data_IF_242686190787
#
_entry.id   IF_242686190787
#
_cell.length_a   1.000
_cell.length_b   1.000
_cell.length_c   1.000
_cell.angle_alpha   90.00
_cell.angle_beta   90.00
_cell.angle_gamma   90.00
#
_symmetry.space_group_name_H-M   'P 1'
#
loop_
_entity.id
_entity.type
_entity.pdbx_description
1 polymer ?
#
# COMPACT_ATOMS: atom_id res chain seq x y z
N UNK A 1 38.03 29.04 -21.40
CA UNK A 1 37.12 28.34 -20.58
C UNK A 1 37.38 26.82 -21.40
N UNK A 2 37.97 25.75 -21.73
CA UNK A 2 38.02 24.83 -22.63
C UNK A 2 36.62 24.18 -22.40
N UNK A 3 35.68 24.18 -23.60
CA UNK A 3 34.55 23.21 -23.77
C UNK A 3 34.14 22.55 -23.80
N UNK A 4 35.19 21.75 -23.23
CA UNK A 4 35.14 20.21 -23.22
C UNK A 4 35.43 19.99 -21.56
N UNK A 5 35.26 21.07 -20.52
CA UNK A 5 35.42 21.30 -19.66
C UNK A 5 33.96 21.30 -19.44
N UNK A 6 33.24 22.21 -19.52
CA UNK A 6 31.59 22.14 -19.72
C UNK A 6 30.79 21.06 -19.84
N UNK A 7 31.40 20.22 -20.87
CA UNK A 7 30.30 18.96 -20.90
C UNK A 7 30.75 17.59 -19.95
N UNK A 8 32.03 17.89 -19.47
CA UNK A 8 32.35 16.78 -18.59
C UNK A 8 31.70 17.03 -17.40
N UNK A 9 31.71 18.49 -17.43
CA UNK A 9 30.91 18.33 -15.35
C UNK A 9 29.36 18.52 -16.08
N UNK A 10 28.96 18.59 -16.86
CA UNK A 10 27.08 18.39 -17.32
C UNK A 10 27.25 17.30 -17.51
N UNK A 11 27.69 16.64 -17.96
CA UNK A 11 27.30 14.70 -18.04
C UNK A 11 27.86 14.31 -17.00
N UNK A 12 29.00 14.29 -15.86
CA UNK A 12 29.20 14.09 -14.14
C UNK A 12 28.04 14.78 -13.42
N UNK A 13 26.85 15.66 -13.43
CA UNK A 13 26.16 16.59 -13.07
C UNK A 13 24.73 15.54 -13.52
N UNK A 14 24.62 14.99 -15.31
CA UNK A 14 23.40 14.69 -14.98
C UNK A 14 23.25 12.96 -14.75
N UNK A 15 24.65 12.10 -14.19
CA UNK A 15 24.67 11.00 -14.27
C UNK A 15 24.35 10.94 -12.61
N UNK A 16 24.66 11.99 -12.00
CA UNK A 16 23.85 11.63 -10.38
C UNK A 16 22.10 11.66 -10.27
N UNK A 17 22.02 11.99 -10.95
CA UNK A 17 19.97 12.32 -11.40
C UNK A 17 19.18 11.04 -11.34
N UNK A 18 20.34 10.21 -12.06
CA UNK A 18 19.08 8.80 -12.01
C UNK A 18 19.40 7.45 -11.02
N UNK A 19 19.49 8.00 -10.40
CA UNK A 19 19.60 6.45 -9.17
C UNK A 19 20.05 7.21 -7.39
N UNK A 20 18.27 7.92 -7.14
CA UNK A 20 17.56 7.61 -6.00
C UNK A 20 16.60 6.78 -6.60
N UNK A 21 16.80 5.47 -6.28
CA UNK A 21 15.92 4.74 -5.90
C UNK A 21 14.52 5.44 -5.30
N UNK A 22 13.43 5.19 -6.11
CA UNK A 22 12.25 5.95 -5.32
C UNK A 22 12.52 5.31 -4.56
N UNK A 23 12.94 5.52 -2.70
CA UNK A 23 12.86 4.48 -1.73
C UNK A 23 11.47 3.79 -1.69
N UNK A 24 11.20 2.37 -2.25
CA UNK A 24 9.91 1.81 -2.17
C UNK A 24 9.75 1.85 -0.73
N UNK A 25 9.23 2.68 -0.28
CA UNK A 25 9.01 2.77 1.13
C UNK A 25 8.04 1.42 1.58
N UNK A 26 8.97 0.93 2.36
CA UNK A 26 8.67 -0.61 2.73
C UNK A 26 6.97 -0.31 3.51
N UNK A 27 6.02 -0.29 3.14
CA UNK A 27 4.74 0.16 3.33
C UNK A 27 3.99 -1.25 3.67
N UNK A 28 4.63 -1.94 4.81
CA UNK A 28 3.64 -2.16 6.11
C UNK A 28 1.81 -1.66 5.44
N UNK A 29 1.80 -2.60 4.97
CA UNK A 29 -0.27 -2.48 5.00
C UNK A 29 -1.12 -2.55 6.26
N UNK A 30 -1.17 -1.85 6.80
CA UNK A 30 -2.40 -1.59 8.05
C UNK A 30 -3.61 -1.26 7.75
N UNK A 31 -4.40 -2.45 8.52
CA UNK A 31 -5.91 -2.19 8.43
C UNK A 31 -6.09 -1.61 9.79
N UNK A 32 -7.48 -1.09 10.00
CA UNK A 32 -8.01 -0.40 11.71
C UNK A 32 -9.16 -0.13 11.12
N UNK A 33 -9.93 0.42 11.98
CA UNK A 33 -10.95 0.19 11.77
C UNK A 33 -11.59 1.54 11.05
N UNK A 34 -12.72 1.69 10.23
CA UNK A 34 -13.00 3.15 9.25
C UNK A 34 -13.83 3.38 10.39
N UNK A 35 -13.99 4.68 10.39
CA UNK A 35 -14.97 5.86 11.18
C UNK A 35 -16.76 5.80 10.48
N UNK A 36 -16.51 5.39 9.26
CA UNK A 36 -17.74 5.40 8.53
C UNK A 36 -18.56 3.99 8.21
N UNK A 37 -18.09 3.34 9.21
CA UNK A 37 -18.28 1.85 8.70
C UNK A 37 -19.41 1.72 9.71
N UNK A 38 -20.27 0.92 9.26
CA UNK A 38 -21.30 0.74 10.39
C UNK A 38 -21.49 0.09 11.38
N UNK A 39 -22.23 0.26 12.45
CA UNK A 39 -21.38 0.38 13.99
C UNK A 39 -21.44 -1.45 14.52
N UNK A 40 -22.16 -2.06 13.96
CA UNK A 40 -21.95 -3.69 13.63
C UNK A 40 -20.63 -4.30 13.07
N UNK A 41 -20.03 -3.42 11.83
CA UNK A 41 -18.51 -3.77 11.45
C UNK A 41 -17.82 -4.66 12.29
N UNK A 42 -17.47 -5.85 11.89
CA UNK A 42 -16.34 -6.51 12.93
C UNK A 42 -15.13 -6.09 11.75
N UNK A 43 -14.16 -5.60 12.97
CA UNK A 43 -12.55 -6.01 12.13
C UNK A 43 -12.07 -6.74 11.99
N UNK A 44 -11.60 -6.85 10.34
CA UNK A 44 -10.53 -8.07 9.93
C UNK A 44 -9.71 -7.64 10.58
N UNK A 45 -8.72 -9.25 11.26
CA UNK A 45 -7.08 -9.08 11.13
C UNK A 45 -7.19 -9.71 9.46
N UNK A 46 -5.90 -9.01 8.51
CA UNK A 46 -5.60 -9.57 7.47
C UNK A 46 -4.12 -9.30 7.26
N UNK A 47 -3.67 -10.63 6.89
CA UNK A 47 -2.13 -10.47 6.66
C UNK A 47 -2.17 -10.37 4.83
N UNK A 48 -1.06 -9.96 4.62
CA UNK A 48 -1.25 -9.53 2.88
C UNK A 48 0.28 -10.27 2.72
N UNK A 49 0.69 -11.14 0.89
CA UNK A 49 1.73 -11.75 0.81
C UNK A 49 2.06 -11.33 -0.93
N UNK A 50 3.30 -10.88 -1.64
CA UNK A 50 3.72 -9.82 -0.79
C UNK A 50 3.09 -8.49 -0.05
N UNK A 51 3.76 -8.10 0.53
CA UNK A 51 3.66 -6.80 1.21
C UNK A 51 5.06 -6.19 1.13
N UNK A 52 4.87 -4.90 0.37
CA UNK A 52 3.77 -4.51 -0.56
C UNK A 52 3.09 -5.23 -1.71
N UNK A 53 1.94 -5.24 -2.22
CA UNK A 53 1.61 -5.74 -3.39
C UNK A 53 2.10 -5.80 -4.48
N UNK A 54 2.27 -5.92 -5.36
CA UNK A 54 2.83 -6.18 -6.29
C UNK A 54 2.26 -6.00 -8.10
N UNK A 55 2.39 -4.83 -8.45
CA UNK A 55 1.11 -4.98 -9.69
C UNK A 55 1.88 -5.72 -10.70
N UNK A 56 0.92 -6.90 -11.10
CA UNK A 56 0.71 -7.69 -12.15
C UNK A 56 1.48 -9.22 -11.68
N UNK A 57 1.20 -9.21 -10.42
CA UNK A 57 1.74 -10.75 -9.64
C UNK A 57 0.54 -10.87 -8.78
N UNK A 58 0.96 -12.56 -8.75
CA UNK A 58 -0.47 -12.59 -7.61
C UNK A 58 -0.17 -12.61 -6.57
N UNK A 59 -1.27 -12.14 -5.49
CA UNK A 59 -0.91 -11.72 -4.03
C UNK A 59 -2.04 -12.70 -3.25
N UNK A 60 -1.71 -12.93 -2.00
CA UNK A 60 -2.08 -13.60 -1.09
C UNK A 60 -2.84 -13.22 0.40
N UNK A 61 -4.25 -13.21 0.20
CA UNK A 61 -4.60 -12.81 1.84
C UNK A 61 -5.19 -13.71 3.07
N UNK A 62 -4.74 -13.62 4.07
CA UNK A 62 -5.14 -14.36 5.29
C UNK A 62 -6.04 -13.46 5.81
N UNK A 63 -7.20 -13.95 5.87
CA UNK A 63 -8.45 -12.94 6.84
C UNK A 63 -8.75 -13.91 7.82
N UNK A 64 -8.62 -13.24 8.91
CA UNK A 64 -8.82 -13.77 10.19
C UNK A 64 -9.81 -12.77 10.87
N UNK A 65 -11.27 -13.31 11.48
CA UNK A 65 -12.10 -12.36 12.34
C UNK A 65 -12.51 -13.05 13.25
N UNK A 66 -13.29 -12.53 14.43
CA UNK A 66 -13.98 -13.17 15.26
C UNK A 66 -15.46 -12.67 15.32
N UNK A 67 -16.12 -13.12 14.79
CA UNK A 67 -17.57 -12.52 14.94
C UNK A 67 -18.55 -12.66 16.58
N UNK A 68 -19.04 -12.12 16.70
CA UNK A 68 -19.83 -11.75 18.48
C UNK A 68 -21.60 -12.51 17.84
N UNK A 69 -21.74 -12.47 16.49
CA UNK A 69 -23.16 -13.30 15.65
C UNK A 69 -22.93 -14.07 14.94
N UNK A 70 -23.78 -14.56 15.01
CA UNK A 70 -23.59 -16.19 13.64
C UNK A 70 -23.62 -15.59 12.04
N UNK A 71 -22.79 -16.49 11.42
CA UNK A 71 -22.25 -15.93 9.84
C UNK A 71 -23.80 -16.44 9.39
N UNK A 72 -24.96 -15.84 8.45
CA UNK A 72 -25.88 -16.72 8.07
C UNK A 72 -25.41 -15.86 6.77
N UNK A 73 -26.91 -16.58 5.86
CA UNK A 73 -26.63 -16.43 4.35
C UNK A 73 -27.14 -14.51 4.06
N UNK A 74 -27.36 -14.06 4.94
CA UNK A 74 -27.86 -13.07 4.83
C UNK A 74 -26.89 -12.03 5.08
N UNK A 75 -25.33 -12.48 5.71
CA UNK A 75 -23.82 -11.63 5.88
C UNK A 75 -23.49 -10.92 4.58
N UNK A 76 -23.10 -9.94 4.54
CA UNK A 76 -22.39 -9.93 3.35
C UNK A 76 -21.15 -9.07 3.82
N UNK A 77 -20.11 -9.69 2.59
CA UNK A 77 -18.32 -8.87 2.79
C UNK A 77 -18.51 -7.85 1.81
N UNK A 78 -18.42 -6.38 2.67
CA UNK A 78 -18.59 -5.13 1.72
C UNK A 78 -17.17 -5.01 1.50
N UNK A 79 -16.38 -4.35 0.00
CA UNK A 79 -14.87 -3.72 0.21
C UNK A 79 -15.56 -2.27 -0.03
N UNK A 80 -15.26 -1.32 0.50
CA UNK A 80 -15.80 0.39 0.19
C UNK A 80 -14.04 1.10 0.16
N UNK A 81 -14.32 1.88 -0.81
CA UNK A 81 -13.07 2.82 -0.82
C UNK A 81 -13.98 4.42 0.06
N UNK A 82 -13.42 4.64 1.27
CA UNK A 82 -13.70 5.51 2.18
C UNK A 82 -12.89 5.76 2.57
N UNK A 83 -13.28 7.45 2.66
CA UNK A 83 -12.34 8.38 3.58
C UNK A 83 -12.42 8.27 4.93
N UNK A 84 -12.08 7.53 5.58
CA UNK A 84 -12.05 6.83 6.90
C UNK A 84 -11.14 8.50 8.15
N UNK A 85 -10.44 8.89 7.58
CA UNK A 85 -9.59 10.30 8.40
C UNK A 85 -10.63 11.23 8.70
N UNK A 86 -11.42 11.31 9.91
CA UNK A 86 -12.00 12.35 10.10
C UNK A 86 -11.57 13.65 10.24
#
# INVERSE_FOLDING_TARGET
MNRNFIFVSLLATLSTVNTIPHQLYNRTNTFGPCSKAPPETVLLNVVLSPDPVIAGKNDTFTIDAKFNVEVTTSTKVVAEFANCNS
#
